data_IF_179613868879
#
_entry.id   IF_179613868879
#
_cell.length_a   1.000
_cell.length_b   1.000
_cell.length_c   1.000
_cell.angle_alpha   90.00
_cell.angle_beta   90.00
_cell.angle_gamma   90.00
#
_symmetry.space_group_name_H-M   'P 1'
#
loop_
_entity.id
_entity.type
_entity.pdbx_description
1 polymer ?
#
# COMPACT_ATOMS: atom_id res chain seq x y z
N UNK A 1 -14.55 27.00 -13.82
CA UNK A 1 -14.71 25.50 -14.99
C UNK A 1 -13.38 25.22 -15.15
N UNK A 2 -12.58 25.86 -16.05
CA UNK A 2 -11.18 25.56 -16.72
C UNK A 2 -10.25 25.41 -15.11
N UNK A 3 -10.10 25.80 -14.04
CA UNK A 3 -9.02 25.74 -13.07
C UNK A 3 -9.54 24.86 -12.42
N UNK A 4 -10.91 24.16 -12.19
CA UNK A 4 -11.84 22.63 -11.71
C UNK A 4 -10.92 21.64 -12.56
N UNK A 5 -11.47 22.03 -14.13
CA UNK A 5 -10.92 20.83 -15.02
C UNK A 5 -9.45 20.03 -15.05
N UNK A 6 -8.35 21.22 -14.83
CA UNK A 6 -7.02 21.10 -14.68
C UNK A 6 -6.83 20.36 -13.78
N UNK A 7 -7.83 20.41 -12.20
CA UNK A 7 -7.57 19.83 -11.11
C UNK A 7 -8.06 18.44 -10.98
N UNK A 8 -9.24 18.57 -11.58
CA UNK A 8 -9.69 17.21 -11.84
C UNK A 8 -9.13 16.22 -13.08
N UNK A 9 -8.64 16.67 -13.78
CA UNK A 9 -7.24 15.96 -14.57
C UNK A 9 -5.35 15.42 -13.34
N UNK A 10 -5.19 16.46 -12.94
CA UNK A 10 -4.57 16.78 -11.93
C UNK A 10 -4.75 15.47 -10.75
N UNK A 11 -6.02 14.87 -10.58
CA UNK A 11 -6.37 14.44 -9.68
C UNK A 11 -6.48 12.74 -10.12
N UNK A 12 -7.11 12.80 -11.39
CA UNK A 12 -7.49 11.31 -11.78
C UNK A 12 -6.08 10.67 -12.09
N UNK A 13 -4.70 11.49 -12.64
CA UNK A 13 -3.58 11.36 -13.05
C UNK A 13 -2.72 10.32 -11.58
N UNK A 14 -3.33 11.71 -10.22
CA UNK A 14 -2.75 11.24 -9.24
C UNK A 14 -3.37 9.78 -8.40
N UNK A 15 -4.90 9.80 -8.61
CA UNK A 15 -5.07 8.47 -8.25
C UNK A 15 -5.21 7.37 -8.89
N UNK A 16 -4.62 7.36 -10.14
CA UNK A 16 -4.29 6.24 -11.15
C UNK A 16 -2.97 5.81 -10.46
N UNK A 17 -2.13 6.42 -10.18
CA UNK A 17 -0.31 6.59 -10.08
C UNK A 17 -0.56 5.67 -8.53
N UNK A 18 -1.08 6.30 -7.91
CA UNK A 18 -1.45 5.41 -5.94
C UNK A 18 -2.31 4.18 -6.88
N UNK A 19 -3.22 3.72 -7.44
CA UNK A 19 -3.95 2.81 -7.62
C UNK A 19 -3.10 1.45 -8.01
N UNK A 20 -2.17 1.92 -9.29
CA UNK A 20 -1.32 1.23 -10.12
C UNK A 20 -0.24 1.16 -8.74
N UNK A 21 0.39 1.78 -8.21
CA UNK A 21 2.20 1.62 -6.85
C UNK A 21 1.56 0.46 -5.99
N UNK A 22 0.13 1.08 -5.46
CA UNK A 22 -0.50 -0.33 -4.36
C UNK A 22 -0.56 -1.75 -5.15
N UNK A 23 -0.97 -1.47 -6.22
CA UNK A 23 -1.07 -3.33 -7.24
C UNK A 23 0.08 -3.81 -7.15
N UNK A 24 1.33 -2.71 -7.37
CA UNK A 24 2.71 -4.05 -7.71
C UNK A 24 3.47 -3.74 -6.58
N UNK A 25 3.00 -2.88 -5.12
CA UNK A 25 3.85 -3.20 -4.37
C UNK A 25 3.34 -4.48 -3.25
N UNK A 26 1.93 -5.07 -3.09
CA UNK A 26 1.21 -5.62 -2.99
C UNK A 26 1.80 -7.20 -3.78
N UNK A 27 1.79 -7.26 -4.86
CA UNK A 27 2.16 -8.44 -5.66
C UNK A 27 3.76 -8.52 -5.52
N UNK A 28 4.42 -7.53 -5.39
CA UNK A 28 5.81 -8.04 -5.20
C UNK A 28 6.36 -7.96 -3.77
N UNK A 29 5.49 -7.66 -2.87
CA UNK A 29 5.64 -7.59 -0.97
C UNK A 29 5.14 -9.25 -0.72
N UNK A 30 4.03 -9.76 -1.55
CA UNK A 30 3.25 -10.83 -1.34
C UNK A 30 5.00 -11.99 -1.21
N UNK A 31 5.54 -11.73 -2.43
CA UNK A 31 6.78 -12.81 -3.06
C UNK A 31 7.85 -12.52 -1.86
N UNK A 32 7.57 -11.20 -1.23
CA UNK A 32 8.97 -10.90 -0.62
C UNK A 32 8.40 -11.95 0.45
N UNK A 33 7.68 -11.34 1.07
CA UNK A 33 7.27 -11.62 2.82
C UNK A 33 7.15 -13.45 2.77
N UNK A 34 6.85 -13.51 1.42
CA UNK A 34 6.68 -15.34 1.73
C UNK A 34 8.34 -15.95 1.88
N UNK A 35 9.26 -15.23 0.97
CA UNK A 35 10.37 -15.62 1.72
C UNK A 35 10.89 -15.53 3.24
N UNK A 36 10.93 -14.05 3.72
CA UNK A 36 10.84 -13.63 4.90
C UNK A 36 10.03 -14.17 6.02
N UNK A 37 8.98 -15.00 5.68
CA UNK A 37 8.46 -15.89 6.82
C UNK A 37 9.30 -17.29 6.78
N UNK A 38 9.29 -17.58 5.52
CA UNK A 38 10.47 -18.63 5.44
C UNK A 38 11.15 -19.19 6.51
N UNK A 39 12.10 -17.60 6.18
CA UNK A 39 13.21 -17.79 7.14
C UNK A 39 12.81 -17.42 8.49
N UNK A 40 11.72 -16.65 9.08
CA UNK A 40 11.67 -16.74 10.23
C UNK A 40 11.00 -17.88 10.48
N UNK A 41 10.66 -18.83 10.10
CA UNK A 41 9.81 -20.15 10.75
C UNK A 41 11.31 -21.04 10.91
N UNK A 42 12.12 -21.09 9.96
CA UNK A 42 13.58 -21.71 10.11
C UNK A 42 14.28 -21.18 11.03
N UNK A 43 14.33 -20.29 11.47
CA UNK A 43 14.55 -19.60 12.96
C UNK A 43 13.97 -19.98 14.00
N UNK A 44 13.03 -19.68 14.14
CA UNK A 44 12.41 -20.43 15.06
C UNK A 44 12.05 -21.68 15.35
N UNK A 45 12.56 -22.69 14.28
CA UNK A 45 13.13 -24.44 14.15
C UNK A 45 14.71 -24.31 15.06
N UNK A 46 15.22 -23.32 14.63
CA UNK A 46 16.81 -23.59 15.04
C UNK A 46 16.68 -22.94 16.15
N UNK A 47 15.86 -22.33 17.61
CA UNK A 47 15.99 -22.12 17.94
C UNK A 47 15.09 -23.13 19.20
N UNK A 48 14.45 -24.02 18.66
CA UNK A 48 13.56 -24.48 19.73
C UNK A 48 14.44 -26.03 19.72
N UNK A 49 15.18 -26.57 18.49
CA UNK A 49 16.03 -27.61 18.20
C UNK A 49 17.48 -27.70 19.43
N UNK A 50 17.29 -26.39 20.25
CA UNK A 50 18.83 -26.17 21.38
C UNK A 50 18.82 -27.23 22.19
N UNK A 51 17.96 -28.31 22.68
CA UNK A 51 17.98 -29.32 23.24
C UNK A 51 19.13 -30.58 23.14
N UNK A 52 19.24 -30.79 21.71
CA UNK A 52 20.28 -31.71 21.89
C UNK A 52 21.01 -31.36 20.33
N UNK A 53 22.12 -30.54 20.22
CA UNK A 53 22.49 -30.21 18.40
C UNK A 53 23.11 -31.28 17.63
N UNK A 54 21.99 -31.70 16.92
CA UNK A 54 22.84 -32.23 15.46
C UNK A 54 23.60 -32.01 14.59
N UNK A 55 23.92 -30.72 14.92
CA UNK A 55 25.10 -29.95 14.24
C UNK A 55 26.44 -29.20 14.85
N UNK A 56 27.25 -28.65 14.19
CA UNK A 56 28.20 -28.09 15.24
C UNK A 56 27.40 -26.44 15.68
N UNK A 57 27.65 -26.06 16.49
CA UNK A 57 26.85 -24.93 17.25
C UNK A 57 27.57 -23.40 16.22
N UNK A 58 28.84 -23.72 15.54
CA UNK A 58 28.91 -22.87 15.05
C UNK A 58 28.25 -22.23 13.45
N UNK A 59 27.87 -23.70 12.76
CA UNK A 59 27.62 -24.20 11.61
C UNK A 59 26.11 -23.87 11.82
N UNK A 60 25.02 -23.59 13.09
CA UNK A 60 23.84 -23.21 13.72
C UNK A 60 24.09 -21.34 13.57
N UNK A 61 25.17 -21.08 14.13
CA UNK A 61 25.41 -19.80 14.58
C UNK A 61 25.29 -19.04 12.99
N UNK A 62 26.23 -19.58 11.81
CA UNK A 62 26.18 -19.03 10.54
C UNK A 62 25.21 -19.37 9.96
N UNK A 63 24.65 -20.56 10.26
CA UNK A 63 22.88 -20.82 9.39
C UNK A 63 21.76 -18.87 10.27
N UNK A 64 21.84 -19.02 11.09
CA UNK A 64 21.13 -17.82 12.03
C UNK A 64 21.35 -16.51 11.23
N UNK A 65 23.00 -16.33 11.13
CA UNK A 65 23.62 -15.20 10.83
C UNK A 65 23.30 -14.75 9.48
N UNK A 66 23.08 -15.81 8.23
CA UNK A 66 22.61 -15.53 6.92
C UNK A 66 21.21 -15.51 7.27
N UNK A 67 20.00 -16.32 7.98
CA UNK A 67 18.73 -15.71 7.93
C UNK A 67 18.39 -14.07 8.31
N UNK A 68 19.08 -13.70 9.13
CA UNK A 68 18.47 -12.88 9.96
C UNK A 68 19.31 -11.47 8.69
N UNK A 69 20.04 -11.63 8.42
CA UNK A 69 20.83 -10.76 7.55
C UNK A 69 20.00 -10.79 5.90
N UNK A 70 19.01 -12.10 5.65
CA UNK A 70 18.68 -12.08 4.34
C UNK A 70 16.71 -11.41 4.73
N UNK A 71 16.66 -11.55 6.35
CA UNK A 71 15.37 -11.17 6.64
C UNK A 71 15.36 -9.17 6.50
N UNK A 72 16.31 -8.94 7.66
CA UNK A 72 16.93 -7.34 7.47
C UNK A 72 16.96 -6.83 6.04
N UNK A 73 17.72 -7.16 5.11
CA UNK A 73 17.67 -6.53 3.82
C UNK A 73 16.27 -6.89 3.03
N UNK A 74 15.72 -7.17 3.24
CA UNK A 74 14.38 -7.37 2.49
C UNK A 74 13.26 -6.43 3.47
N UNK A 75 13.68 -6.19 4.66
CA UNK A 75 12.49 -5.34 5.18
C UNK A 75 12.97 -4.39 5.06
N UNK A 76 14.51 -3.81 4.98
CA UNK A 76 14.85 -2.43 4.76
C UNK A 76 13.93 -2.17 3.19
N UNK A 77 14.05 -2.82 2.59
CA UNK A 77 13.74 -2.56 0.73
C UNK A 77 12.27 -2.49 1.40
N UNK A 78 11.75 -3.59 2.03
CA UNK A 78 9.87 -2.99 1.86
C UNK A 78 9.63 -1.45 3.05
N UNK A 79 10.53 -1.04 3.89
CA UNK A 79 10.44 -0.16 4.66
C UNK A 79 10.35 1.17 3.49
N UNK A 80 11.65 1.09 3.04
CA UNK A 80 11.13 1.74 1.80
C UNK A 80 10.22 2.28 0.65
N UNK A 81 9.69 1.15 0.16
CA UNK A 81 8.28 0.77 -0.75
C UNK A 81 7.13 1.70 0.41
N UNK A 82 7.45 1.32 1.75
CA UNK A 82 6.23 1.62 2.38
C UNK A 82 6.56 2.95 2.55
N UNK A 83 7.25 3.76 2.59
CA UNK A 83 7.74 5.01 2.80
C UNK A 83 7.28 6.18 1.06
N UNK A 84 7.36 5.27 0.59
CA UNK A 84 6.82 5.44 -1.05
C UNK A 84 5.56 5.54 -1.54
N UNK A 85 4.81 4.87 -0.72
CA UNK A 85 3.44 4.33 -0.84
C UNK A 85 2.44 5.77 -0.35
N UNK A 86 3.15 5.99 1.25
CA UNK A 86 2.43 7.11 1.63
C UNK A 86 3.46 8.30 0.97
N UNK A 87 4.37 8.57 0.42
CA UNK A 87 4.68 9.60 -0.41
C UNK A 87 3.10 9.94 -1.55
N UNK A 88 2.87 8.96 -2.06
CA UNK A 88 2.41 8.89 -3.05
C UNK A 88 0.90 9.10 -2.92
N UNK A 89 0.42 8.33 -2.02
CA UNK A 89 -0.68 8.42 -0.87
C UNK A 89 -0.94 9.96 -1.26
N UNK A 90 -0.58 10.69 -0.39
CA UNK A 90 0.09 12.07 0.40
C UNK A 90 0.11 12.64 -0.97
N UNK A 91 0.20 12.91 -2.21
CA UNK A 91 0.08 13.67 -3.44
C UNK A 91 -1.19 13.34 -3.77
N UNK A 92 -1.76 11.90 -4.23
CA UNK A 92 -3.29 11.91 -4.52
C UNK A 92 -4.31 12.58 -3.72
N UNK A 93 -4.06 12.54 -1.92
CA UNK A 93 -4.98 13.08 -1.27
C UNK A 93 -4.70 14.82 -1.52
N UNK A 94 -3.61 15.46 -1.43
CA UNK A 94 -3.48 16.38 -1.84
C UNK A 94 -3.95 17.17 -3.17
N UNK A 95 -4.07 16.39 -4.32
CA UNK A 95 -4.64 16.73 -5.23
C UNK A 95 -6.22 16.18 -5.23
N UNK A 96 -6.69 15.43 -4.48
CA UNK A 96 -8.17 15.69 -4.18
C UNK A 96 -8.60 16.76 -3.26
N UNK A 97 -8.06 17.45 -2.29
CA UNK A 97 -7.91 18.62 -1.98
C UNK A 97 -8.67 19.67 -2.93
N UNK A 98 -7.03 19.92 -3.47
CA UNK A 98 -7.24 21.11 -4.71
C UNK A 98 -8.42 20.81 -5.39
N UNK A 99 -8.79 19.62 -6.01
CA UNK A 99 -10.11 19.67 -6.69
C UNK A 99 -11.42 19.91 -6.09
N UNK A 100 -11.42 19.74 -4.48
CA UNK A 100 -12.41 19.98 -3.94
C UNK A 100 -12.82 21.52 -3.50
N UNK A 101 -11.36 22.20 -3.16
CA UNK A 101 -11.74 23.65 -2.86
C UNK A 101 -11.73 24.32 -4.81
N UNK A 102 -10.90 24.09 -5.82
CA UNK A 102 -11.95 24.52 -6.78
C UNK A 102 -13.63 24.19 -7.40
N UNK A 103 -14.04 23.27 -6.81
CA UNK A 103 -15.44 22.52 -6.98
C UNK A 103 -16.02 23.79 -6.43
N UNK A 104 -16.17 23.72 -4.94
CA UNK A 104 -16.85 25.22 -4.30
C UNK A 104 -16.94 26.06 -4.96
N UNK A 105 -16.35 26.81 -5.82
CA UNK A 105 -15.90 28.26 -6.69
C UNK A 105 -17.01 28.02 -8.30
N UNK A 106 -17.56 26.29 -8.26
CA UNK A 106 -18.34 26.28 -9.53
C UNK A 106 -19.87 26.72 -9.23
N UNK A 107 -20.19 27.29 -10.12
CA UNK A 107 -21.87 27.34 -10.28
C UNK A 107 -22.46 26.02 -10.65
N UNK A 108 -22.88 25.30 -9.57
CA UNK A 108 -23.10 23.53 -9.24
C UNK A 108 -24.75 23.77 -10.30
N UNK A 109 -25.33 24.65 -10.51
CA UNK A 109 -26.54 25.22 -11.53
C UNK A 109 -26.57 24.87 -13.21
N UNK A 110 -25.27 25.44 -13.36
CA UNK A 110 -24.88 25.63 -14.58
C UNK A 110 -24.74 24.31 -15.66
N UNK A 111 -25.06 24.27 -16.30
CA UNK A 111 -25.07 23.33 -18.04
C UNK A 111 -23.52 22.94 -18.21
N UNK A 112 -22.49 23.36 -17.78
CA UNK A 112 -20.71 23.05 -17.44
C UNK A 112 -21.18 21.67 -17.91
N UNK A 113 -20.27 20.95 -19.23
CA UNK A 113 -20.02 20.00 -19.13
C UNK A 113 -19.13 18.75 -17.93
N UNK A 114 -18.47 19.71 -17.32
CA UNK A 114 -17.75 18.60 -15.92
C UNK A 114 -18.58 19.04 -14.84
N UNK A 115 -20.15 19.94 -14.79
CA UNK A 115 -20.43 19.41 -13.66
C UNK A 115 -21.62 18.15 -14.26
N UNK A 116 -22.70 18.19 -15.25
CA UNK A 116 -23.20 17.34 -16.05
C UNK A 116 -22.57 16.33 -16.22
N UNK A 117 -21.61 16.30 -16.33
CA UNK A 117 -20.65 14.98 -17.22
C UNK A 117 -20.78 15.21 -18.58
N UNK A 118 -20.45 14.22 -19.31
CA UNK A 118 -20.33 13.88 -20.77
C UNK A 118 -20.39 12.21 -21.30
N UNK A 119 -20.31 11.95 -22.31
CA UNK A 119 -20.53 10.13 -22.24
C UNK A 119 -19.35 9.59 -21.96
N UNK A 120 -18.18 10.42 -22.14
CA UNK A 120 -16.88 9.84 -21.58
C UNK A 120 -15.93 10.26 -20.57
N UNK A 121 -16.69 11.59 -19.34
CA UNK A 121 -16.54 12.14 -18.43
C UNK A 121 -17.59 11.39 -17.02
N UNK A 122 -17.34 11.22 -16.09
CA UNK A 122 -18.75 11.25 -15.23
C UNK A 122 -18.58 12.32 -14.61
N UNK A 123 -20.03 13.04 -14.42
CA UNK A 123 -20.30 14.21 -13.20
C UNK A 123 -19.29 14.65 -12.07
N UNK A 124 -18.81 15.83 -11.99
CA UNK A 124 -17.73 16.25 -10.97
C UNK A 124 -18.26 15.45 -9.63
N UNK A 125 -19.47 15.32 -9.46
CA UNK A 125 -19.90 15.33 -8.20
C UNK A 125 -20.32 13.76 -7.78
N UNK A 126 -20.55 12.92 -9.02
CA UNK A 126 -19.82 11.72 -8.70
C UNK A 126 -18.32 11.22 -8.40
N UNK A 127 -17.76 12.11 -9.06
CA UNK A 127 -16.00 12.15 -8.99
C UNK A 127 -15.64 12.30 -7.53
N UNK A 128 -16.34 13.72 -6.94
CA UNK A 128 -15.89 13.63 -5.62
C UNK A 128 -16.13 13.09 -4.58
N UNK A 129 -17.63 12.61 -4.65
CA UNK A 129 -17.73 11.32 -4.19
C UNK A 129 -17.04 10.23 -3.88
N UNK A 130 -17.11 9.02 -5.25
CA UNK A 130 -16.20 8.56 -5.19
C UNK A 130 -14.78 8.24 -4.89
N UNK A 131 -14.41 9.37 -5.32
CA UNK A 131 -12.72 9.90 -5.45
C UNK A 131 -12.56 9.86 -3.77
N UNK A 132 -13.31 10.76 -2.72
CA UNK A 132 -13.37 10.36 -1.40
C UNK A 132 -13.26 9.36 -1.04
N UNK A 133 -14.40 8.35 -1.30
CA UNK A 133 -14.79 6.99 -1.28
C UNK A 133 -13.53 6.23 -1.32
N UNK A 134 -12.86 6.43 -2.22
CA UNK A 134 -11.49 5.89 -2.31
C UNK A 134 -10.44 5.85 -1.89
N UNK A 135 -10.21 7.43 -1.56
CA UNK A 135 -9.17 7.67 -0.99
C UNK A 135 -8.81 7.40 0.91
N UNK A 136 -10.25 7.60 0.55
CA UNK A 136 -10.78 6.83 2.18
C UNK A 136 -10.37 5.41 2.61
N UNK A 137 -10.16 4.48 1.95
CA UNK A 137 -10.27 3.34 2.07
C UNK A 137 -8.61 3.07 1.34
N UNK A 138 -7.83 3.85 0.36
CA UNK A 138 -6.39 4.08 0.47
C UNK A 138 -5.72 3.92 1.82
N UNK A 139 -6.68 5.12 2.56
CA UNK A 139 -5.84 5.53 3.93
C UNK A 139 -5.75 4.70 4.78
N UNK A 140 -7.05 3.87 4.94
CA UNK A 140 -7.18 2.66 5.90
C UNK A 140 -6.09 1.64 5.92
N UNK A 141 -5.91 1.09 4.40
CA UNK A 141 -5.26 0.00 4.03
C UNK A 141 -3.64 0.74 4.19
N UNK A 142 -2.99 2.11 3.87
CA UNK A 142 -1.65 2.74 3.97
C UNK A 142 -1.32 2.81 5.26
N UNK A 143 -2.49 3.05 5.87
CA UNK A 143 -2.11 2.83 7.86
C UNK A 143 -1.94 1.57 8.55
N UNK A 144 -2.99 0.51 8.06
CA UNK A 144 -2.47 -0.73 8.81
C UNK A 144 -1.50 -1.53 7.78
N UNK A 145 -1.16 -1.11 6.88
CA UNK A 145 -0.13 -1.56 6.62
C UNK A 145 1.09 -1.27 6.94
N UNK A 146 0.95 0.11 7.14
CA UNK A 146 2.60 0.64 8.12
C UNK A 146 2.41 0.47 9.11
N UNK A 147 1.46 -0.01 10.35
CA UNK A 147 1.24 -0.17 11.12
C UNK A 147 1.38 -1.57 11.68
N UNK A 148 1.34 -2.71 10.95
CA UNK A 148 1.52 -3.96 10.68
C UNK A 148 3.40 -3.72 10.72
N UNK A 149 3.81 -3.23 9.56
CA UNK A 149 4.94 -3.16 9.61
C UNK A 149 5.91 -2.84 10.38
N UNK A 150 5.20 -1.87 11.05
CA UNK A 150 6.49 -1.41 12.11
C UNK A 150 5.92 -2.39 13.17
N UNK A 151 5.15 -3.06 13.34
CA UNK A 151 5.18 -4.28 14.56
C UNK A 151 5.85 -5.37 14.29
N UNK A 152 6.41 -5.31 12.60
CA UNK A 152 7.39 -6.49 12.64
C UNK A 152 7.97 -6.96 13.52
N UNK A 153 8.44 -8.12 13.84
CA UNK A 153 9.77 -8.58 15.09
C UNK A 153 10.11 -9.65 14.29
N UNK A 154 11.61 -9.73 13.17
CA UNK A 154 11.92 -10.97 12.61
C UNK A 154 12.32 -11.80 13.61
N UNK A 155 12.14 -12.01 15.01
CA UNK A 155 12.40 -13.26 15.66
C UNK A 155 11.02 -13.73 15.45
N UNK A 156 9.78 -13.40 15.62
CA UNK A 156 8.08 -13.72 15.68
C UNK A 156 7.79 -14.00 14.31
N UNK A 157 7.47 -15.22 13.93
CA UNK A 157 7.24 -15.42 12.72
C UNK A 157 5.60 -15.36 12.39
N UNK A 158 4.69 -14.97 13.81
CA UNK A 158 3.02 -14.66 13.67
C UNK A 158 2.97 -12.92 13.04
N UNK A 159 4.29 -12.02 13.62
CA UNK A 159 4.14 -10.93 12.94
C UNK A 159 4.33 -10.56 11.82
N UNK A 160 5.18 -11.56 11.16
CA UNK A 160 5.42 -11.44 9.73
C UNK A 160 3.80 -11.58 9.02
N UNK A 161 3.53 -12.89 9.09
CA UNK A 161 2.31 -13.09 9.13
C UNK A 161 1.08 -12.48 8.87
N UNK A 162 1.12 -11.67 10.31
CA UNK A 162 -0.06 -10.53 10.55
C UNK A 162 0.37 -9.54 9.40
N UNK A 163 1.99 -8.62 9.55
CA UNK A 163 1.73 -8.14 8.04
C UNK A 163 1.72 -8.83 7.15
N UNK A 164 1.77 -9.68 6.04
CA UNK A 164 1.43 -10.41 5.61
C UNK A 164 -0.37 -10.24 4.97
N UNK A 165 -0.79 -10.83 5.85
CA UNK A 165 -2.28 -10.09 6.15
C UNK A 165 -3.14 -9.19 5.88
N UNK A 166 -2.12 -8.08 6.15
CA UNK A 166 -2.43 -7.01 6.23
C UNK A 166 -2.70 -6.74 4.66
N UNK A 167 -2.07 -6.59 3.77
CA UNK A 167 -1.37 -6.32 2.51
C UNK A 167 -2.65 -7.20 1.52
N UNK A 168 -3.72 -7.45 2.10
CA UNK A 168 -5.09 -7.76 0.82
C UNK A 168 -6.10 -6.18 0.70
N UNK A 169 -6.29 -6.17 -0.54
CA UNK A 169 -7.04 -5.39 -1.09
C UNK A 169 -8.38 -5.76 -0.53
N UNK A 170 -9.60 -4.87 -0.26
CA UNK A 170 -10.69 -4.64 -0.56
C UNK A 170 -11.02 -5.05 -1.95
N UNK A 171 -11.91 -5.85 -1.80
CA UNK A 171 -12.37 -6.56 -3.38
C UNK A 171 -13.13 -5.52 -4.72
N UNK A 172 -13.88 -4.65 -4.06
CA UNK A 172 -14.21 -3.31 -4.72
C UNK A 172 -13.24 -2.67 -5.46
N UNK A 173 -12.41 -2.47 -4.41
CA UNK A 173 -10.62 -1.56 -4.90
C UNK A 173 -9.73 -2.50 -5.89
N UNK A 174 -10.05 -3.63 -5.94
CA UNK A 174 -9.18 -4.90 -7.02
C UNK A 174 -10.26 -4.40 -8.66
N UNK A 175 -11.26 -3.95 -9.05
CA UNK A 175 -11.95 -3.76 -9.91
C UNK A 175 -10.84 -2.47 -10.62
N UNK A 176 -11.02 -1.49 -9.44
CA UNK A 176 -10.53 0.02 -9.97
C UNK A 176 -8.98 -0.15 -10.16
N UNK A 177 -8.16 -1.34 -9.93
CA UNK A 177 -7.00 -0.94 -10.11
C UNK A 177 -6.68 -1.95 -11.52
N UNK A 178 -7.27 -2.68 -11.72
CA UNK A 178 -7.40 -3.69 -13.29
C UNK A 178 -8.19 -2.82 -14.54
N UNK A 179 -8.89 -1.73 -14.06
CA UNK A 179 -9.47 -0.95 -15.50
C UNK A 179 -8.64 0.50 -15.73
#
# INVERSE_FOLDING_TARGET
EKECQLKLYSFCQRFNQLSKFISDFIATEKLHLDKVFALSVRLDYLRKCLSTPLYPVEIVAQVKCSCLNDINSRLLKTANQMKELTDVYNKALNSYRDLEETSYKLDWESNADIIKGTPTQKPLSYILEKGYQYLFEYHLFVSHAKLHFEAVDVRNSETIETFKNSLKLPKHLDIYVNE
#
